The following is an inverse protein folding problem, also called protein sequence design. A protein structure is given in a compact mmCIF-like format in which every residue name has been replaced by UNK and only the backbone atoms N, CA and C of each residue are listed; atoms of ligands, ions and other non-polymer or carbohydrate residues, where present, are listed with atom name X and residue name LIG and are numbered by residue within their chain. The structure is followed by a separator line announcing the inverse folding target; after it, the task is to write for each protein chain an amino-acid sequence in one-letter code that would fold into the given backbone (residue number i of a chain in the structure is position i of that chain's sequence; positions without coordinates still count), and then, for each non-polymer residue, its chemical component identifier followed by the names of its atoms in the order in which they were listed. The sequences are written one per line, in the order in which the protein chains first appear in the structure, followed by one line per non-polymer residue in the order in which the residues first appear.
data_IF_382967697829
#
_entry.id   IF_382967697829
#
_cell.length_a   1.000
_cell.length_b   1.000
_cell.length_c   1.000
_cell.angle_alpha   90.00
_cell.angle_beta   90.00
_cell.angle_gamma   90.00
#
_symmetry.space_group_name_H-M   'P 1'
#
loop_
_entity.id
_entity.type
_entity.pdbx_description
1 polymer ?
#
# COMPACT_ATOMS: atom_id res chain seq x y z
N UNK A 1 -2.08 0.68 7.81
CA UNK A 1 -3.22 0.43 6.82
C UNK A 1 -3.63 1.00 5.98
N UNK A 2 -3.70 0.83 4.53
CA UNK A 2 -3.49 1.99 3.14
C UNK A 2 -5.03 1.92 2.91
N UNK A 3 -5.87 3.32 2.75
CA UNK A 3 -6.99 3.20 2.23
C UNK A 3 -6.21 3.74 0.63
N UNK A 4 -7.50 4.06 -0.10
CA UNK A 4 -7.39 4.49 -1.56
C UNK A 4 -8.48 4.96 -2.08
N UNK A 5 -8.22 6.09 -2.94
CA UNK A 5 -9.50 6.33 -4.10
C UNK A 5 -9.21 5.91 -5.34
N UNK A 6 -10.18 5.45 -6.14
CA UNK A 6 -9.81 4.48 -7.52
C UNK A 6 -10.96 5.29 -8.44
N UNK A 7 -10.29 4.88 -9.50
CA UNK A 7 -11.37 5.66 -10.86
C UNK A 7 -11.11 4.23 -12.06
N UNK A 8 -12.22 3.79 -11.94
CA UNK A 8 -12.20 2.56 -12.85
C UNK A 8 -11.62 1.12 -12.57
N UNK A 9 -11.42 1.35 -11.41
CA UNK A 9 -10.73 -0.07 -10.66
C UNK A 9 -9.01 0.23 -10.79
N UNK A 10 -8.71 1.15 -10.69
CA UNK A 10 -7.29 1.68 -10.73
C UNK A 10 -7.29 2.80 -9.25
N UNK A 11 -6.36 2.14 -8.50
CA UNK A 11 -5.74 2.89 -7.17
C UNK A 11 -5.14 4.14 -7.79
N UNK A 12 -5.56 5.43 -7.68
CA UNK A 12 -5.04 6.86 -7.62
C UNK A 12 -4.51 7.65 -7.06
N UNK A 13 -4.66 7.27 -6.20
CA UNK A 13 -4.30 8.42 -4.25
C UNK A 13 -4.17 7.26 -3.41
N UNK A 14 -3.43 6.95 -3.16
CA UNK A 14 -3.24 5.88 -1.33
C UNK A 14 -3.19 6.89 -0.48
N UNK A 15 -3.39 6.69 0.86
CA UNK A 15 -3.36 7.24 2.50
C UNK A 15 -2.90 6.26 3.29
N UNK A 16 -2.12 6.67 4.36
CA UNK A 16 -1.68 5.88 5.58
C UNK A 16 -1.69 6.79 6.88
N UNK A 17 -2.17 6.45 7.63
CA UNK A 17 -2.99 5.69 8.15
C UNK A 17 -4.10 6.13 7.73
N UNK A 18 -4.96 4.90 7.21
CA UNK A 18 -6.62 5.06 7.08
C UNK A 18 -7.23 6.24 7.89
N UNK A 19 -8.16 7.48 7.45
CA UNK A 19 -8.97 8.27 8.72
C UNK A 19 -10.44 7.20 8.81
N UNK A 20 -10.60 6.56 8.27
CA UNK A 20 -11.77 5.43 8.43
C UNK A 20 -11.75 4.49 9.38
N UNK A 21 -10.26 3.79 9.58
CA UNK A 21 -10.42 2.45 10.07
C UNK A 21 -9.79 2.92 11.71
N UNK A 22 -10.65 2.42 12.61
CA UNK A 22 -10.36 2.86 14.17
C UNK A 22 -9.44 1.34 14.76
N UNK A 23 -8.36 1.59 15.61
CA UNK A 23 -7.65 0.65 15.81
C UNK A 23 -7.91 -0.61 16.29
N UNK A 24 -9.30 -1.07 16.85
CA UNK A 24 -9.60 -1.85 17.31
C UNK A 24 -9.74 -3.05 15.94
N UNK A 25 -10.11 -1.86 14.36
CA UNK A 25 -10.36 -2.51 13.31
C UNK A 25 -8.91 -3.03 12.71
N UNK A 26 -8.47 -1.84 12.69
CA UNK A 26 -6.71 -2.73 12.44
C UNK A 26 -6.62 -3.71 13.28
N UNK A 27 -6.34 -3.55 13.92
CA UNK A 27 -6.02 -4.96 14.84
C UNK A 27 -6.56 -6.49 14.44
N UNK A 28 -7.95 -5.93 14.24
CA UNK A 28 -8.81 -7.15 13.80
C UNK A 28 -8.32 -7.77 12.49
N UNK A 29 -8.07 -7.41 11.28
CA UNK A 29 -7.95 -7.31 10.21
C UNK A 29 -6.55 -7.14 9.72
N UNK A 30 -5.26 -6.77 10.80
CA UNK A 30 -4.11 -7.41 10.98
C UNK A 30 -3.69 -9.15 11.33
N UNK A 31 -4.69 -9.18 12.29
CA UNK A 31 -4.73 -10.47 12.89
C UNK A 31 -5.50 -11.18 12.10
N UNK A 32 -6.27 -11.54 11.35
CA UNK A 32 -6.97 -12.14 9.97
C UNK A 32 -5.47 -12.66 8.79
N UNK A 33 -4.81 -11.17 8.61
CA UNK A 33 -3.82 -11.20 7.64
C UNK A 33 -2.96 -12.57 8.17
N UNK A 34 -2.73 -12.33 9.52
CA UNK A 34 -1.41 -12.78 9.74
C UNK A 34 -1.97 -14.16 10.03
N UNK A 35 -2.71 -14.92 10.11
CA UNK A 35 -3.18 -15.99 10.42
C UNK A 35 -3.98 -16.61 8.89
N UNK A 36 -4.10 -15.52 7.62
CA UNK A 36 -3.79 -16.36 6.44
C UNK A 36 -2.83 -16.40 6.08
N UNK A 37 -1.90 -15.47 6.32
CA UNK A 37 -0.25 -15.73 5.58
C UNK A 37 0.17 -16.98 6.42
N UNK A 38 0.02 -16.98 7.37
CA UNK A 38 0.35 -18.56 8.34
C UNK A 38 -0.16 -19.60 7.84
N UNK A 39 -1.74 -19.46 7.70
CA UNK A 39 -1.92 -20.64 6.79
C UNK A 39 -1.61 -21.54 5.56
N UNK A 40 -1.07 -20.32 4.44
CA UNK A 40 -0.35 -20.66 3.68
C UNK A 40 1.13 -20.77 3.68
N UNK A 41 2.07 -21.03 4.69
CA UNK A 41 3.12 -20.89 4.97
C UNK A 41 4.14 -19.57 4.05
N UNK A 42 3.75 -18.33 4.13
CA UNK A 42 3.91 -17.23 2.80
C UNK A 42 5.22 -16.89 3.91
N UNK A 43 6.24 -16.42 2.75
CA UNK A 43 7.34 -16.16 2.73
C UNK A 43 7.68 -15.32 2.01
N UNK A 44 7.84 -13.95 2.48
CA UNK A 44 8.45 -12.43 1.62
C UNK A 44 7.62 -11.19 1.98
N UNK A 45 7.89 -10.42 1.03
CA UNK A 45 6.48 -9.12 0.86
C UNK A 45 5.26 -9.61 0.54
N UNK A 46 4.51 -9.15 1.06
CA UNK A 46 2.79 -9.40 0.21
C UNK A 46 1.71 -8.82 0.90
N UNK A 47 0.78 -8.21 0.21
CA UNK A 47 -0.24 -7.76 0.92
C UNK A 47 -1.47 -7.93 1.07
N UNK A 48 -2.58 -8.15 1.88
CA UNK A 48 -4.03 -8.74 1.84
C UNK A 48 -4.77 -7.45 1.72
N UNK A 49 -5.61 -7.68 1.18
CA UNK A 49 -6.67 -6.67 0.77
C UNK A 49 -8.37 -6.90 1.46
N UNK A 50 -8.76 -6.29 1.95
CA UNK A 50 -9.88 -5.89 2.12
C UNK A 50 -11.33 -5.03 1.92
N UNK A 51 -12.23 -5.74 1.76
CA UNK A 51 -13.68 -4.59 1.89
C UNK A 51 -13.95 -4.61 2.72
N UNK A 52 -14.45 -2.98 3.07
CA UNK A 52 -14.84 -2.21 4.49
C UNK A 52 -16.27 -1.89 4.33
N UNK A 53 -17.30 -2.56 5.00
CA UNK A 53 -18.72 -1.61 4.60
C UNK A 53 -18.68 -0.36 5.31
N UNK A 54 -19.85 0.47 5.14
CA UNK A 54 -20.41 1.61 6.38
C UNK A 54 -20.44 1.14 7.61
N UNK A 55 -20.65 -0.26 8.21
CA UNK A 55 -20.66 -0.58 9.49
C UNK A 55 -19.81 -1.18 10.25
N UNK A 56 -18.47 -0.90 9.32
CA UNK A 56 -16.99 -1.58 9.73
C UNK A 56 -16.72 -3.07 9.74
N UNK A 57 -17.77 -3.55 8.92
CA UNK A 57 -17.30 -4.84 8.49
C UNK A 57 -15.99 -5.09 7.58
N UNK A 58 -15.37 -6.09 7.70
CA UNK A 58 -14.53 -6.32 6.79
C UNK A 58 -14.48 -7.75 6.37
N UNK A 59 -14.48 -7.76 4.90
CA UNK A 59 -14.27 -8.82 3.83
C UNK A 59 -12.91 -8.69 2.99
N UNK A 60 -12.72 -10.34 3.22
CA UNK A 60 -11.47 -10.64 2.21
C UNK A 60 -11.61 -10.27 0.67
N UNK A 61 -10.92 -9.61 0.52
CA UNK A 61 -10.83 -9.54 -1.05
C UNK A 61 -9.71 -10.60 -2.03
N UNK A 62 -8.49 -10.06 -1.55
CA UNK A 62 -7.19 -11.03 -2.56
C UNK A 62 -6.34 -10.85 -1.45
N UNK A 63 -5.07 -11.82 -1.88
CA UNK A 63 -3.94 -11.40 -1.37
C UNK A 63 -2.90 -11.65 -2.44
N UNK A 64 -1.72 -10.44 -2.57
CA UNK A 64 -1.35 -10.01 -3.51
C UNK A 64 0.57 -10.45 -3.06
N UNK A 65 0.90 -12.07 -3.60
CA UNK A 65 1.55 -12.49 -3.25
C UNK A 65 3.09 -12.06 -3.94
N UNK A 66 3.71 -10.34 -3.46
CA UNK A 66 4.45 -9.58 -4.20
C UNK A 66 4.53 -8.09 -3.61
N UNK A 67 5.82 -7.33 -3.88
CA UNK A 67 5.32 -5.86 -3.30
C UNK A 67 4.42 -5.04 -4.54
N UNK A 68 4.03 -4.11 -3.50
CA UNK A 68 2.89 -3.58 -4.67
C UNK A 68 3.64 -1.91 -4.66
N UNK A 69 2.85 -1.26 -5.51
CA UNK A 69 3.07 0.31 -5.76
C UNK A 69 3.54 1.27 -4.77
N UNK A 70 2.16 0.92 -3.58
CA UNK A 70 1.87 1.90 -2.75
C UNK A 70 2.77 1.40 -1.47
N UNK A 71 4.04 0.76 -1.69
CA UNK A 71 4.62 0.49 -0.74
C UNK A 71 5.20 1.30 -0.04
N UNK A 72 6.21 2.67 -0.60
CA UNK A 72 6.58 3.66 -0.32
C UNK A 72 5.99 4.50 0.88
N UNK A 73 4.58 4.51 1.31
CA UNK A 73 3.33 4.88 2.04
C UNK A 73 3.91 4.56 3.46
N UNK A 74 4.38 3.18 3.34
CA UNK A 74 4.05 2.05 4.62
C UNK A 74 5.62 2.42 4.99
N UNK A 75 6.89 2.74 3.76
CA UNK A 75 7.87 2.71 4.46
C UNK A 75 8.17 4.33 5.32
N UNK A 76 7.36 5.17 4.61
CA UNK A 76 7.35 6.54 4.95
C UNK A 76 6.87 6.51 6.71
N UNK A 77 5.71 5.85 7.00
CA UNK A 77 5.23 5.96 7.58
C UNK A 77 5.38 5.15 9.20
N UNK A 78 5.89 4.20 8.63
CA UNK A 78 6.75 3.09 9.88
C UNK A 78 8.12 2.60 10.10
N UNK A 79 8.89 3.93 9.15
CA UNK A 79 10.56 3.63 9.26
C UNK A 79 11.07 2.41 8.84
N UNK A 80 10.38 1.11 8.24
CA UNK A 80 10.55 -0.13 8.08
C UNK A 80 10.74 -0.21 6.52
N UNK A 81 11.98 -0.61 5.57
CA UNK A 81 12.26 -0.97 3.95
C UNK A 81 12.29 -2.30 4.01
N UNK A 82 11.07 -2.28 3.22
CA UNK A 82 10.25 -3.29 2.94
C UNK A 82 11.13 -4.11 1.62
N UNK A 83 11.73 -2.93 0.61
CA UNK A 83 12.53 -3.86 -0.27
C UNK A 83 13.80 -4.30 0.16
N UNK A 84 14.90 -3.76 0.80
CA UNK A 84 15.36 -4.18 1.62
C UNK A 84 15.44 -5.46 2.72
N UNK A 85 14.16 -5.44 3.32
CA UNK A 85 13.59 -6.83 4.17
C UNK A 85 13.49 -7.56 3.35
N UNK A 86 12.91 -7.85 2.23
CA UNK A 86 12.33 -8.60 1.31
C UNK A 86 13.48 -9.69 0.62
N UNK A 87 14.95 -8.16 0.52
CA UNK A 87 15.93 -9.27 0.07
C UNK A 87 17.00 -10.03 0.81
N UNK A 88 16.78 -9.20 2.22
CA UNK A 88 17.25 -10.32 3.50
C UNK A 88 16.27 -11.77 3.45
N UNK A 89 15.06 -11.47 3.50
CA UNK A 89 14.19 -12.80 3.44
C UNK A 89 14.90 -13.69 2.51
N UNK A 90 15.15 -13.24 1.00
CA UNK A 90 15.03 -14.12 0.09
C UNK A 90 16.94 -14.92 0.09
N UNK A 91 17.59 -14.39 0.74
CA UNK A 91 18.65 -14.45 1.40
C UNK A 91 18.65 -15.43 2.71
N UNK A 92 17.53 -16.18 3.43
CA UNK A 92 17.36 -16.53 4.70
C UNK A 92 17.89 -16.09 5.64
N UNK A 93 17.70 -14.70 5.97
CA UNK A 93 17.61 -13.64 6.86
C UNK A 93 16.52 -14.13 7.50
N UNK A 94 15.99 -13.34 8.74
CA UNK A 94 14.88 -13.38 9.59
C UNK A 94 14.88 -11.81 10.11
N UNK A 95 13.64 -11.39 9.33
CA UNK A 95 12.92 -9.97 9.85
C UNK A 95 12.94 -9.96 11.66
N UNK A 96 12.37 -8.36 12.20
CA UNK A 96 12.17 -8.51 13.57
C UNK A 96 10.49 -9.01 13.34
N UNK A 97 10.10 -9.78 14.41
CA UNK A 97 8.52 -10.30 14.46
C UNK A 97 8.19 -9.29 15.47
N UNK A 98 7.69 -7.80 15.13
CA UNK A 98 7.15 -7.10 15.49
C UNK A 98 6.22 -6.26 15.45
N UNK A 99 5.27 -5.64 15.37
CA UNK A 99 4.10 -4.71 14.92
C UNK A 99 4.60 -3.67 14.57
N UNK A 100 4.35 -3.03 13.26
CA UNK A 100 4.74 -1.79 13.01
C UNK A 100 3.80 -0.84 13.03
N UNK A 101 3.55 0.37 13.63
CA UNK A 101 2.79 1.36 13.67
C UNK A 101 2.86 2.55 13.20
N UNK A 102 2.17 3.22 12.44
CA UNK A 102 2.63 4.09 11.67
C UNK A 102 2.94 5.05 12.93
N UNK A 103 3.85 5.99 12.22
CA UNK A 103 4.08 7.33 13.30
C UNK A 103 4.02 8.80 12.04
N UNK A 104 3.70 8.56 11.40
CA UNK A 104 3.43 9.58 10.30
C UNK A 104 2.51 9.39 9.80
N UNK A 105 1.92 10.45 8.96
CA UNK A 105 1.08 10.56 7.50
C UNK A 105 1.68 10.37 6.40
N UNK A 106 1.24 9.86 5.57
CA UNK A 106 1.66 9.75 4.10
C UNK A 106 0.91 9.51 3.25
N UNK A 107 1.09 10.22 2.01
CA UNK A 107 -0.09 10.39 0.47
C UNK A 107 0.86 10.16 -0.60
N UNK A 108 0.26 9.06 -1.34
CA UNK A 108 0.87 8.65 -2.80
C UNK A 108 -0.11 8.80 -3.62
N UNK A 109 0.80 9.46 -4.95
CA UNK A 109 -0.07 9.87 -5.74
C UNK A 109 0.64 9.06 -7.10
N UNK A 110 -0.01 8.40 -8.07
CA UNK A 110 -0.29 7.87 -9.20
C UNK A 110 -0.11 8.98 -10.64
N UNK A 111 0.84 8.98 -11.18
CA UNK A 111 0.96 10.28 -12.11
C UNK A 111 0.61 8.94 -13.23
N UNK A 112 -0.15 9.21 -14.10
CA UNK A 112 -0.21 8.30 -15.11
C UNK A 112 -0.79 8.94 -16.47
N UNK A 113 0.20 8.26 -17.67
CA UNK A 113 -0.03 8.72 -19.40
C UNK A 113 -1.67 8.59 -19.72
N UNK A 114 -2.23 9.61 -19.32
CA UNK A 114 -3.79 10.03 -19.53
C UNK A 114 -4.36 10.77 -19.88
N UNK A 115 -5.41 11.17 -20.88
CA UNK A 115 -5.91 11.93 -21.68
C UNK A 115 -7.18 12.78 -20.94
N UNK A 116 -7.15 13.53 -20.15
CA UNK A 116 -8.07 13.74 -19.39
C UNK A 116 -9.14 14.64 -20.34
N UNK A 117 -8.97 15.14 -21.23
CA UNK A 117 -10.19 15.70 -22.24
C UNK A 117 -11.27 14.56 -22.85
N UNK A 118 -10.32 13.18 -22.78
CA UNK A 118 -10.78 12.56 -23.50
C UNK A 118 -11.11 10.90 -22.83
N UNK A 119 -12.30 11.74 -21.28
CA UNK A 119 -12.15 10.63 -20.58
C UNK A 119 -11.25 9.32 -19.82
N UNK A 120 -10.05 10.19 -19.63
CA UNK A 120 -8.89 9.75 -19.18
C UNK A 120 -8.13 8.41 -19.47
N UNK A 121 -8.46 7.98 -20.66
CA UNK A 121 -7.84 7.22 -21.44
C UNK A 121 -6.65 6.92 -21.34
N UNK A 122 -5.99 5.63 -21.30
CA UNK A 122 -4.07 6.27 -21.98
C UNK A 122 -3.67 6.51 -22.79
N UNK A 123 -2.71 7.55 -22.76
CA UNK A 123 -2.63 8.22 -23.75
C UNK A 123 -0.72 8.71 -23.97
N UNK A 124 -0.09 7.26 -23.87
CA UNK A 124 1.40 6.65 -23.98
C UNK A 124 2.13 7.47 -25.14
N UNK A 125 3.38 8.38 -24.47
CA UNK A 125 3.73 9.13 -25.82
C UNK A 125 4.81 9.60 -25.06
N UNK A 126 5.71 10.61 -25.80
CA UNK A 126 7.24 11.16 -25.34
C UNK A 126 6.75 12.29 -24.20
N UNK A 127 7.49 12.52 -23.34
CA UNK A 127 7.17 13.38 -22.19
C UNK A 127 7.71 14.72 -22.65
N UNK A 128 7.13 15.70 -23.13
CA UNK A 128 7.77 17.14 -23.24
C UNK A 128 8.39 18.10 -22.22
N UNK A 129 7.39 17.46 -21.57
CA UNK A 129 7.91 18.61 -20.39
C UNK A 129 8.00 17.34 -18.57
N UNK A 130 8.80 18.00 -17.54
CA UNK A 130 8.40 16.88 -16.99
C UNK A 130 8.87 17.77 -15.54
N UNK A 131 8.02 18.26 -14.70
CA UNK A 131 8.48 18.34 -13.09
C UNK A 131 8.17 17.68 -12.41
N UNK A 132 8.98 17.25 -11.93
CA UNK A 132 8.84 16.44 -10.78
C UNK A 132 8.49 17.30 -9.51
N UNK A 133 7.95 17.45 -8.49
CA UNK A 133 7.70 18.35 -7.16
C UNK A 133 8.74 17.66 -6.41
N UNK A 134 9.42 18.32 -5.07
CA UNK A 134 10.47 18.36 -4.76
C UNK A 134 10.54 19.11 -3.20
N UNK A 135 11.09 18.88 -2.61
CA UNK A 135 11.74 19.46 -0.95
C UNK A 135 11.38 18.77 -0.10
N UNK A 136 11.31 19.38 1.25
CA UNK A 136 11.11 18.61 2.35
C UNK A 136 9.39 17.73 2.67
N UNK A 137 9.57 16.42 2.65
CA UNK A 137 7.91 15.58 3.02
C UNK A 137 7.90 15.52 1.65
N UNK A 138 8.72 15.29 -0.11
CA UNK A 138 8.52 14.63 -0.68
C UNK A 138 10.02 14.04 -1.18
N UNK A 139 9.06 12.19 -1.62
CA UNK A 139 10.37 11.05 -2.12
C UNK A 139 9.65 11.02 -3.11
#
# INVERSE_FOLDING_TARGET
MIWFIQRRHQKLVEETPSPFITEELREAMGKAAIKGAEAIGYEGAGTIEFLVDKNRNFYFMEMNTRIQVEHPITEEVTDFDLIKEQIKVAAGETISGRNYYPKLYAMECRINAEDPFNGFRPSPGKIQNLHIPGGRGVR
#
